data_IF_957029952139
#
_entry.id   IF_957029952139
#
_cell.length_a   1.000
_cell.length_b   1.000
_cell.length_c   1.000
_cell.angle_alpha   90.00
_cell.angle_beta   90.00
_cell.angle_gamma   90.00
#
_symmetry.space_group_name_H-M   'P 1'
#
loop_
_entity.id
_entity.type
_entity.pdbx_description
1 polymer ?
#
# COMPACT_ATOMS: atom_id res chain seq x y z
N UNK A 1 -12.32 1.85 27.34
CA UNK A 1 -11.74 1.72 26.00
C UNK A 1 -10.95 0.29 25.25
N UNK A 2 -11.45 -0.57 24.49
CA UNK A 2 -10.60 -1.46 24.52
C UNK A 2 -8.79 -1.01 23.89
N UNK A 3 -7.98 -1.50 24.72
CA UNK A 3 -6.75 -1.63 24.24
C UNK A 3 -6.10 -1.93 22.41
N UNK A 4 -5.90 -1.05 22.06
CA UNK A 4 -5.52 -1.34 20.46
C UNK A 4 -3.95 -1.74 20.46
N UNK A 5 -3.69 -3.05 19.92
CA UNK A 5 -2.90 -4.14 19.72
C UNK A 5 -1.60 -3.71 18.19
N UNK A 6 -0.86 -2.91 18.38
CA UNK A 6 -0.03 -2.51 17.18
C UNK A 6 0.89 -3.35 17.15
N UNK A 7 1.16 -3.67 16.07
CA UNK A 7 1.71 -5.57 15.67
C UNK A 7 1.56 -5.73 14.25
N UNK A 8 2.69 -6.97 14.16
CA UNK A 8 3.03 -7.62 13.35
C UNK A 8 2.38 -9.06 13.26
N UNK A 9 1.54 -9.57 12.10
CA UNK A 9 0.87 -10.47 12.75
C UNK A 9 0.39 -11.67 11.66
N UNK A 10 0.08 -12.86 11.55
CA UNK A 10 0.13 -13.86 10.91
C UNK A 10 -1.12 -14.62 10.49
N UNK A 11 -1.65 -14.78 9.38
CA UNK A 11 -2.94 -15.33 9.21
C UNK A 11 -2.95 -16.88 8.47
N UNK A 12 -2.88 -18.17 9.12
CA UNK A 12 -2.63 -19.43 9.03
C UNK A 12 -3.49 -19.95 8.14
N UNK A 13 -3.62 -20.12 7.07
CA UNK A 13 -4.64 -21.57 6.80
C UNK A 13 -3.84 -22.92 7.19
N UNK A 14 -5.09 -23.65 8.18
CA UNK A 14 -4.62 -24.40 8.65
C UNK A 14 -5.10 -26.08 8.05
N UNK A 15 -5.30 -25.85 6.87
CA UNK A 15 -5.68 -26.99 5.88
C UNK A 15 -4.45 -27.24 4.94
N UNK A 16 -3.67 -26.02 4.57
CA UNK A 16 -2.68 -26.30 3.65
C UNK A 16 -1.44 -25.82 4.29
N UNK A 17 -1.38 -25.15 5.39
CA UNK A 17 -0.18 -24.80 5.72
C UNK A 17 0.17 -23.09 5.10
N UNK A 18 -0.43 -22.96 4.44
CA UNK A 18 -0.13 -21.60 3.52
C UNK A 18 -0.40 -20.41 4.34
N UNK A 19 0.38 -18.97 4.27
CA UNK A 19 -0.14 -18.05 5.58
C UNK A 19 0.02 -16.90 4.82
N UNK A 20 0.18 -15.58 5.41
CA UNK A 20 0.16 -14.40 5.14
C UNK A 20 0.88 -13.51 6.73
N UNK A 21 1.14 -12.55 5.96
CA UNK A 21 2.09 -11.77 7.25
C UNK A 21 1.78 -10.05 7.24
N UNK A 22 1.23 -9.78 7.94
CA UNK A 22 0.41 -8.33 7.75
C UNK A 22 0.90 -7.75 9.25
N UNK A 23 1.08 -6.08 8.71
CA UNK A 23 0.79 -5.09 9.82
C UNK A 23 -0.48 -4.33 10.59
N UNK A 24 -0.72 -4.00 11.50
CA UNK A 24 -1.66 -2.87 12.35
C UNK A 24 -1.18 -2.02 12.92
N UNK A 25 -1.50 -1.05 13.10
CA UNK A 25 -1.75 -0.22 14.52
C UNK A 25 -2.72 -0.67 15.66
N UNK A 26 -4.00 -1.19 14.56
CA UNK A 26 -5.03 -1.87 15.20
C UNK A 26 -5.17 -3.53 14.82
N UNK A 27 -4.52 -4.28 15.33
CA UNK A 27 -4.61 -5.72 14.65
C UNK A 27 -6.04 -6.39 15.02
N UNK A 28 -6.84 -6.00 16.21
CA UNK A 28 -7.89 -6.58 16.27
C UNK A 28 -9.22 -5.77 14.65
N UNK A 29 -8.95 -4.58 14.67
CA UNK A 29 -10.04 -4.51 13.43
C UNK A 29 -9.57 -4.42 12.51
N UNK A 30 -7.81 -4.62 11.98
CA UNK A 30 -7.57 -5.35 10.64
C UNK A 30 -8.29 -6.82 10.78
N UNK A 31 -7.87 -7.11 11.77
CA UNK A 31 -8.64 -8.81 11.60
C UNK A 31 -9.92 -9.29 10.84
N UNK A 32 -10.89 -8.24 11.82
CA UNK A 32 -12.08 -7.93 11.41
C UNK A 32 -12.47 -8.08 10.15
N UNK A 33 -11.85 -6.85 9.58
CA UNK A 33 -11.81 -6.41 8.12
C UNK A 33 -11.32 -7.79 7.32
N UNK A 34 -10.19 -8.59 7.23
CA UNK A 34 -9.97 -9.85 6.69
C UNK A 34 -10.94 -10.69 6.89
N UNK A 35 -12.06 -10.66 7.97
CA UNK A 35 -13.20 -11.34 8.31
C UNK A 35 -14.03 -11.26 7.66
N UNK A 36 -14.41 -9.50 7.10
CA UNK A 36 -15.63 -9.52 6.15
C UNK A 36 -15.46 -9.54 4.59
N UNK A 37 -16.68 -10.39 4.43
CA UNK A 37 -16.94 -10.92 3.29
C UNK A 37 -16.84 -9.79 2.01
N UNK A 38 -17.63 -8.57 2.21
CA UNK A 38 -17.20 -7.36 1.33
C UNK A 38 -15.83 -6.97 0.89
N UNK A 39 -15.06 -7.03 1.92
CA UNK A 39 -13.61 -7.02 1.83
C UNK A 39 -13.15 -8.20 0.47
N UNK A 40 -13.53 -9.20 0.52
CA UNK A 40 -13.37 -10.51 -0.11
C UNK A 40 -13.48 -9.90 -1.33
N UNK A 41 -15.03 -9.53 -1.68
CA UNK A 41 -15.24 -8.95 -3.00
C UNK A 41 -14.52 -8.06 -3.57
N UNK A 42 -14.41 -6.94 -2.86
CA UNK A 42 -13.40 -5.77 -3.52
C UNK A 42 -12.23 -6.02 -3.36
N UNK A 43 -11.43 -7.75 -4.04
CA UNK A 43 -10.27 -7.54 -4.04
C UNK A 43 -10.08 -9.59 -4.57
N UNK A 44 -11.03 -9.84 -5.20
CA UNK A 44 -11.59 -10.82 -5.93
C UNK A 44 -10.30 -11.99 -6.03
N UNK A 45 -8.92 -11.05 -7.00
CA UNK A 45 -7.63 -12.02 -6.79
C UNK A 45 -7.09 -12.21 -6.10
N UNK A 46 -7.22 -11.50 -4.89
CA UNK A 46 -6.40 -11.70 -3.89
C UNK A 46 -5.94 -13.27 -3.42
N UNK A 47 -4.82 -14.18 -2.97
CA UNK A 47 -4.57 -15.16 -3.36
C UNK A 47 -5.21 -15.45 -1.78
N UNK A 48 -4.96 -15.34 -0.18
CA UNK A 48 -5.74 -15.28 0.62
C UNK A 48 -7.18 -15.42 0.70
N UNK A 49 -7.61 -14.17 0.34
CA UNK A 49 -9.37 -14.40 0.17
C UNK A 49 -9.86 -15.29 -0.98
N UNK A 50 -9.19 -15.64 -1.48
CA UNK A 50 -9.56 -17.55 -2.59
C UNK A 50 -9.60 -18.43 -2.01
N UNK A 51 -8.86 -18.33 -1.16
CA UNK A 51 -8.80 -19.47 0.16
C UNK A 51 -9.70 -19.19 1.18
N UNK A 52 -9.70 -18.31 1.88
CA UNK A 52 -10.84 -17.75 2.29
C UNK A 52 -12.29 -18.24 2.27
N UNK A 53 -12.02 -18.06 0.75
CA UNK A 53 -13.63 -18.67 0.22
C UNK A 53 -14.10 -20.23 0.01
N UNK A 54 -12.45 -20.78 -0.49
CA UNK A 54 -12.85 -21.48 -0.68
C UNK A 54 -12.94 -22.84 0.49
N UNK A 55 -11.93 -22.39 1.22
CA UNK A 55 -11.99 -23.22 2.80
C UNK A 55 -12.75 -23.06 3.95
N UNK A 56 -13.25 -22.11 3.86
CA UNK A 56 -14.06 -21.50 4.95
C UNK A 56 -13.34 -20.38 5.90
N UNK A 57 -13.85 -19.78 6.89
CA UNK A 57 -12.99 -18.48 7.46
C UNK A 57 -12.31 -19.12 8.96
N UNK A 58 -13.10 -20.45 9.23
CA UNK A 58 -12.88 -21.27 10.49
C UNK A 58 -11.64 -21.97 10.09
N UNK A 59 -11.41 -21.96 9.11
CA UNK A 59 -10.12 -23.06 8.90
C UNK A 59 -8.90 -21.99 8.86
N UNK A 60 -8.61 -20.79 8.88
CA UNK A 60 -7.79 -19.94 9.52
C UNK A 60 -7.50 -19.12 10.80
N UNK A 61 -6.43 -19.44 11.16
CA UNK A 61 -6.10 -18.78 12.64
C UNK A 61 -5.03 -17.38 12.20
N UNK A 62 -5.61 -16.52 13.12
CA UNK A 62 -4.89 -14.93 13.18
C UNK A 62 -3.83 -15.16 14.91
N UNK A 63 -2.90 -14.54 14.65
CA UNK A 63 -1.33 -15.06 15.57
C UNK A 63 -1.31 -13.33 15.25
N UNK A 64 -0.94 -12.72 16.25
CA UNK A 64 -0.02 -12.01 16.73
C UNK A 64 1.57 -12.63 16.47
N UNK A 65 2.18 -11.83 15.78
CA UNK A 65 4.06 -12.46 15.78
C UNK A 65 4.66 -11.74 17.05
N UNK A 66 4.72 -10.00 16.42
CA UNK A 66 5.45 -9.23 17.48
C UNK A 66 4.78 -8.04 17.58
N UNK A 67 4.95 -7.22 18.61
CA UNK A 67 4.04 -6.31 18.65
C UNK A 67 4.80 -4.88 18.51
N UNK A 68 4.82 -3.80 18.47
CA UNK A 68 5.85 -3.06 17.62
C UNK A 68 5.30 -1.35 17.50
N UNK A 69 5.87 -0.95 17.86
CA UNK A 69 5.50 0.92 17.87
C UNK A 69 5.25 0.78 16.56
N UNK A 70 4.10 1.93 15.84
CA UNK A 70 3.71 2.40 14.22
C UNK A 70 4.85 2.80 13.59
N UNK A 71 5.78 3.25 13.75
CA UNK A 71 7.26 3.92 13.32
C UNK A 71 8.14 2.77 12.77
N UNK A 72 7.87 1.36 13.34
CA UNK A 72 8.49 0.51 12.87
C UNK A 72 8.01 -0.96 12.32
N UNK A 73 6.45 -0.56 12.09
CA UNK A 73 5.65 -2.03 12.08
C UNK A 73 5.66 -2.41 10.29
N UNK A 74 6.56 -1.26 9.51
CA UNK A 74 6.72 -2.04 8.09
C UNK A 74 7.81 -2.35 7.85
N UNK A 75 8.77 -1.49 8.18
CA UNK A 75 10.68 -2.40 8.40
C UNK A 75 10.26 -4.01 8.98
N UNK A 76 9.07 -3.91 10.42
CA UNK A 76 9.61 -5.52 11.20
C UNK A 76 8.24 -6.57 10.05
N UNK A 77 7.57 -5.89 9.19
CA UNK A 77 6.77 -6.78 8.43
C UNK A 77 7.44 -7.39 7.59
N UNK A 78 8.29 -6.41 6.73
CA UNK A 78 9.31 -6.47 6.10
C UNK A 78 10.60 -8.02 6.11
N UNK A 79 11.25 -7.66 7.36
CA UNK A 79 12.08 -8.55 7.68
C UNK A 79 11.22 -9.88 7.96
N UNK A 80 9.80 -10.42 8.63
CA UNK A 80 9.42 -11.61 8.59
C UNK A 80 8.95 -11.97 7.69
N UNK A 81 8.28 -10.93 6.39
CA UNK A 81 8.48 -11.39 4.80
C UNK A 81 9.59 -12.25 4.32
N UNK A 82 10.72 -11.17 4.27
CA UNK A 82 12.07 -11.66 4.12
C UNK A 82 12.59 -13.21 4.50
N UNK A 83 12.06 -13.52 6.01
CA UNK A 83 12.88 -14.55 7.01
C UNK A 83 11.30 -15.80 6.86
N UNK A 84 10.62 -15.36 6.15
CA UNK A 84 9.36 -16.76 6.59
C UNK A 84 9.03 -16.79 5.16
N UNK A 85 8.81 -15.86 4.31
CA UNK A 85 8.89 -15.79 2.82
C UNK A 85 7.05 -16.64 2.50
N UNK A 86 6.33 -16.11 3.02
CA UNK A 86 4.67 -16.50 3.41
C UNK A 86 4.04 -16.71 1.66
N UNK A 87 3.35 -17.47 1.57
CA UNK A 87 3.07 -17.49 0.33
C UNK A 87 1.85 -16.42 -0.20
N UNK A 88 0.99 -16.07 0.75
CA UNK A 88 -0.09 -15.18 0.24
C UNK A 88 1.10 -13.90 -0.29
N UNK A 89 1.63 -13.21 0.29
CA UNK A 89 2.39 -12.03 0.67
C UNK A 89 2.75 -12.15 -1.11
N UNK A 90 3.71 -13.20 -1.79
CA UNK A 90 3.68 -13.15 -2.87
C UNK A 90 3.06 -13.51 -3.88
N UNK A 91 2.39 -11.91 -4.98
CA UNK A 91 1.86 -12.13 -5.54
C UNK A 91 2.21 -13.09 -6.74
N UNK A 92 2.92 -14.23 -6.35
CA UNK A 92 3.38 -15.05 -7.40
C UNK A 92 2.03 -16.06 -7.23
N UNK A 93 1.07 -16.54 -6.29
CA UNK A 93 0.28 -17.48 -6.37
C UNK A 93 -0.43 -17.32 -7.21
N UNK A 94 -0.84 -16.54 -8.13
CA UNK A 94 -2.06 -16.36 -9.39
C UNK A 94 -1.36 -15.60 -10.42
N UNK A 95 -0.14 -15.84 -10.58
CA UNK A 95 0.34 -15.09 -12.46
C UNK A 95 0.62 -14.09 -11.83
N UNK A 96 0.81 -13.50 -11.06
CA UNK A 96 1.42 -11.79 -11.25
C UNK A 96 2.76 -11.96 -11.34
N UNK A 97 2.50 -11.73 -12.86
CA UNK A 97 4.43 -11.95 -13.02
C UNK A 97 4.56 -9.97 -13.14
N UNK A 98 5.27 -10.04 -12.04
CA UNK A 98 6.21 -8.55 -11.77
C UNK A 98 6.60 -8.28 -13.37
N UNK A 99 7.64 -9.06 -14.13
CA UNK A 99 7.63 -8.50 -15.18
C UNK A 99 6.87 -7.95 -16.03
N UNK A 100 5.53 -8.15 -15.89
CA UNK A 100 4.45 -8.00 -16.76
C UNK A 100 4.08 -6.77 -16.16
N UNK A 101 4.11 -6.75 -14.90
CA UNK A 101 3.57 -5.29 -14.40
C UNK A 101 4.82 -4.74 -14.60
N UNK A 102 5.92 -4.53 -14.54
CA UNK A 102 7.06 -3.68 -14.87
C UNK A 102 7.04 -3.34 -15.79
N UNK A 103 6.84 -4.14 -16.73
CA UNK A 103 6.48 -3.70 -18.44
C UNK A 103 5.25 -2.63 -18.90
N UNK A 104 4.11 -3.39 -18.05
CA UNK A 104 3.26 -2.39 -18.28
C UNK A 104 3.30 -1.08 -17.68
N UNK A 105 3.98 -0.93 -16.73
CA UNK A 105 3.87 0.10 -15.96
C UNK A 105 5.42 1.00 -16.70
N UNK A 106 6.14 0.48 -17.51
CA UNK A 106 7.20 1.05 -18.06
C UNK A 106 6.07 1.83 -18.97
N UNK A 107 5.87 1.23 -20.06
CA UNK A 107 4.49 1.21 -21.05
C UNK A 107 3.88 2.22 -21.13
N UNK A 108 2.72 2.11 -19.89
CA UNK A 108 2.04 3.35 -19.42
C UNK A 108 2.75 4.40 -19.16
N UNK A 109 3.54 4.83 -18.45
CA UNK A 109 4.38 5.40 -18.19
C UNK A 109 5.06 6.27 -19.30
N UNK A 110 5.20 5.54 -20.87
CA UNK A 110 6.03 6.41 -21.91
C UNK A 110 4.75 6.64 -23.05
N UNK A 111 3.47 6.64 -22.34
CA UNK A 111 2.39 6.55 -23.59
C UNK A 111 2.05 8.08 -22.98
N UNK A 112 1.24 8.39 -24.52
CA UNK A 112 0.92 9.98 -24.99
C UNK A 112 -0.06 10.07 -23.25
N UNK A 113 -0.90 9.05 -23.28
CA UNK A 113 -1.85 9.69 -22.13
C UNK A 113 -1.66 9.73 -21.03
N UNK A 114 0.06 9.26 -20.68
CA UNK A 114 0.68 9.24 -18.99
C UNK A 114 1.33 10.58 -19.02
N UNK A 115 1.68 11.14 -20.50
CA UNK A 115 2.59 12.40 -20.63
C UNK A 115 2.21 13.44 -20.77
N UNK A 116 0.46 13.39 -20.86
CA UNK A 116 -0.47 14.33 -21.01
C UNK A 116 -0.75 14.77 -19.39
N UNK A 117 -1.77 13.69 -18.96
CA UNK A 117 -1.53 13.69 -17.50
C UNK A 117 -0.55 14.58 -16.54
N UNK A 118 0.87 14.35 -16.84
CA UNK A 118 1.70 14.70 -15.90
C UNK A 118 2.05 16.10 -16.26
N UNK A 119 2.22 16.52 -17.66
CA UNK A 119 2.08 17.60 -18.35
C UNK A 119 1.04 18.66 -17.55
N UNK A 120 -0.08 18.41 -17.97
CA UNK A 120 -1.62 19.22 -17.44
C UNK A 120 -0.79 19.24 -16.04
N UNK A 121 -0.87 18.13 -15.10
CA UNK A 121 -0.65 18.05 -13.48
C UNK A 121 0.51 18.86 -13.07
N UNK A 122 1.38 19.23 -14.20
CA UNK A 122 2.89 19.70 -13.87
C UNK A 122 2.49 21.23 -13.71
N UNK A 123 1.85 21.87 -15.21
CA UNK A 123 1.53 22.78 -15.61
C UNK A 123 0.22 23.89 -14.68
N UNK A 124 -0.21 22.89 -13.67
CA UNK A 124 -1.37 23.51 -12.70
C UNK A 124 -0.94 24.85 -12.20
N UNK A 125 -1.58 26.03 -12.34
CA UNK A 125 -0.72 27.44 -12.11
C UNK A 125 -0.80 27.16 -9.94
N UNK A 126 0.61 27.67 -9.38
CA UNK A 126 0.32 28.55 -8.09
C UNK A 126 0.42 29.62 -7.50
N UNK A 127 -0.44 30.28 -6.79
CA UNK A 127 0.28 31.96 -6.71
C UNK A 127 1.33 31.86 -4.92
N UNK A 128 2.32 32.05 -4.92
CA UNK A 128 3.53 31.85 -4.01
C UNK A 128 3.99 33.19 -3.83
N UNK A 129 3.68 33.71 -2.66
CA UNK A 129 4.82 34.90 -2.28
C UNK A 129 4.42 36.15 -3.70
N UNK A 130 3.51 36.07 -4.37
CA UNK A 130 3.36 37.40 -4.95
C UNK A 130 3.49 37.00 -6.60
N UNK A 131 4.00 36.28 -6.88
CA UNK A 131 4.32 35.55 -7.90
C UNK A 131 3.47 34.17 -8.67
N UNK A 132 2.99 33.84 -10.03
CA UNK A 132 2.19 33.07 -10.42
C UNK A 132 3.56 31.68 -11.18
N UNK A 133 3.10 30.63 -10.27
CA UNK A 133 4.05 29.64 -10.66
C UNK A 133 3.46 28.58 -11.01
N UNK A 134 4.37 27.40 -12.04
CA UNK A 134 3.64 26.40 -12.31
C UNK A 134 3.68 25.26 -10.98
N UNK A 135 3.16 24.11 -10.39
CA UNK A 135 3.22 23.44 -9.49
C UNK A 135 4.41 22.63 -9.62
N UNK A 136 5.05 22.33 -11.34
CA UNK A 136 6.14 21.66 -10.71
C UNK A 136 7.58 23.11 -10.29
N UNK A 137 7.23 24.21 -11.11
CA UNK A 137 8.34 24.77 -10.72
C UNK A 137 8.17 25.21 -8.93
N UNK A 138 7.78 25.65 -8.86
CA UNK A 138 7.05 25.66 -7.06
C UNK A 138 7.65 24.44 -6.69
N UNK A 139 6.99 23.28 -6.67
CA UNK A 139 7.59 21.98 -6.18
C UNK A 139 8.85 21.85 -5.89
N UNK A 140 9.65 22.28 -7.43
CA UNK A 140 11.23 22.27 -7.21
C UNK A 140 11.93 23.47 -6.54
N UNK A 141 10.99 24.59 -6.38
CA UNK A 141 11.66 25.79 -5.20
C UNK A 141 11.76 24.92 -4.08
N UNK A 142 10.77 24.55 -3.80
CA UNK A 142 10.66 24.18 -2.19
C UNK A 142 11.94 22.94 -2.11
N UNK A 143 11.71 22.01 -3.13
CA UNK A 143 13.04 20.87 -2.46
C UNK A 143 14.19 21.49 -2.79
N UNK A 144 14.81 22.42 -3.39
CA UNK A 144 16.42 23.47 -3.35
C UNK A 144 16.27 24.40 -2.03
N UNK A 145 15.02 24.03 -1.54
CA UNK A 145 14.78 24.85 0.04
C UNK A 145 14.53 24.42 0.90
N UNK A 146 15.29 22.66 0.54
CA UNK A 146 14.99 21.94 1.44
C UNK A 146 13.65 21.08 2.41
N UNK A 147 12.76 21.44 2.11
CA UNK A 147 11.21 21.52 2.72
C UNK A 147 11.05 20.24 1.86
N UNK A 148 10.54 19.85 3.66
CA UNK A 148 9.82 18.52 3.10
C UNK A 148 8.51 17.97 2.56
N UNK A 149 8.10 17.07 1.92
CA UNK A 149 6.92 16.79 1.01
C UNK A 149 6.93 17.62 -0.02
N UNK A 150 7.62 18.31 -0.86
CA UNK A 150 7.92 19.75 -1.54
C UNK A 150 6.90 19.66 -2.55
N UNK A 151 6.25 18.42 -3.19
CA UNK A 151 5.24 18.59 -4.26
C UNK A 151 3.48 18.98 -3.65
N UNK A 152 3.35 18.06 -2.15
CA UNK A 152 2.19 18.23 -1.43
C UNK A 152 2.66 19.76 -0.95
N UNK A 153 3.37 20.69 -0.59
CA UNK A 153 3.49 21.80 0.05
C UNK A 153 3.24 22.75 -0.96
N UNK A 154 3.69 22.51 -2.17
CA UNK A 154 3.45 23.34 -3.61
C UNK A 154 1.76 23.48 -3.41
N UNK A 155 0.84 22.18 -3.66
CA UNK A 155 -0.22 22.18 -4.08
C UNK A 155 -1.03 23.02 -3.01
N UNK A 156 -0.27 23.20 -1.81
CA UNK A 156 -1.43 24.21 -0.71
C UNK A 156 -1.79 25.58 -1.73
N UNK A 157 -0.69 26.07 -2.49
CA UNK A 157 -1.17 27.38 -3.28
C UNK A 157 -1.44 27.40 -4.37
N UNK A 158 -2.31 26.24 -5.26
CA UNK A 158 -3.04 26.13 -6.35
C UNK A 158 -3.71 26.97 -6.56
N UNK A 159 -4.18 27.25 -7.49
CA UNK A 159 -5.04 28.75 -7.94
C UNK A 159 -6.32 27.95 -8.64
N UNK A 160 -7.41 28.33 -7.98
CA UNK A 160 -8.84 27.73 -8.32
C UNK A 160 -9.65 27.98 -9.58
#
# INVERSE_FOLDING_TARGET
MAEKICAVYKITNTITGDFYIGSSKDVKQRWAQHKCPSRWNKCPNNPLYLDMRKYGIENFVFEVIEEAEESFLKEKEQQFIEMLKPTYNSNRANGFDFERQKKYKKEYNKSDKCKEYHKEYNNQLCFYNGEVLTLCALSTRFQKAGIPHPTQEAKKYLLQ
#
